data_IF_812855964373
#
_entry.id   IF_812855964373
#
_cell.length_a   1.000
_cell.length_b   1.000
_cell.length_c   1.000
_cell.angle_alpha   90.00
_cell.angle_beta   90.00
_cell.angle_gamma   90.00
#
_symmetry.space_group_name_H-M   'P 1'
#
loop_
_entity.id
_entity.type
_entity.pdbx_description
1 polymer ?
#
# COMPACT_ATOMS: atom_id res chain seq x y z
N UNK A 1 11.92 -14.15 28.69
CA UNK A 1 12.71 -14.04 29.79
C UNK A 1 12.49 -14.36 31.04
N UNK A 2 13.04 -15.13 31.11
CA UNK A 2 12.81 -16.11 32.43
C UNK A 2 13.55 -15.68 33.65
N UNK A 3 13.97 -14.78 33.64
CA UNK A 3 15.13 -14.18 34.88
C UNK A 3 13.84 -13.90 35.55
N UNK A 4 14.05 -13.65 37.20
CA UNK A 4 13.55 -13.27 38.46
C UNK A 4 13.22 -11.90 38.95
N UNK A 5 14.24 -11.35 38.40
CA UNK A 5 14.25 -10.06 38.35
C UNK A 5 15.28 -9.67 37.42
N UNK A 6 15.33 -8.24 36.41
CA UNK A 6 15.17 -8.05 35.55
C UNK A 6 15.06 -8.45 33.93
N UNK A 7 16.47 -8.10 33.15
CA UNK A 7 15.98 -8.74 31.79
C UNK A 7 17.46 -9.40 31.42
N UNK A 8 17.63 -11.11 30.88
CA UNK A 8 18.72 -11.36 30.43
C UNK A 8 19.33 -10.28 28.60
N UNK A 9 20.59 -9.65 28.98
CA UNK A 9 21.71 -10.14 28.19
C UNK A 9 21.00 -10.05 26.24
N UNK A 10 20.78 -11.57 26.19
CA UNK A 10 19.82 -12.34 25.05
C UNK A 10 18.75 -11.52 24.95
N UNK A 11 17.76 -11.32 26.17
CA UNK A 11 16.28 -10.68 25.46
C UNK A 11 16.21 -9.70 25.19
N UNK A 12 17.31 -8.28 25.65
CA UNK A 12 17.33 -6.93 25.29
C UNK A 12 17.79 -6.96 23.76
N UNK A 13 19.28 -7.89 24.16
CA UNK A 13 20.43 -7.49 22.77
C UNK A 13 21.32 -6.27 22.88
N UNK A 14 20.52 -5.21 21.89
CA UNK A 14 21.76 -4.30 21.32
C UNK A 14 20.99 -3.23 21.97
N UNK A 15 22.05 -2.38 22.67
CA UNK A 15 21.80 -0.75 22.94
C UNK A 15 21.40 0.17 21.72
N UNK A 16 20.80 0.42 21.55
CA UNK A 16 20.25 1.38 20.18
C UNK A 16 21.24 2.28 20.67
N UNK A 17 21.14 3.29 21.71
CA UNK A 17 22.34 4.51 21.75
C UNK A 17 23.42 4.34 21.58
N UNK A 18 24.02 3.10 22.14
CA UNK A 18 25.69 2.94 21.89
C UNK A 18 25.89 2.25 20.76
N UNK A 19 24.92 1.61 20.11
CA UNK A 19 24.97 0.26 19.06
C UNK A 19 25.79 -0.70 19.33
N UNK A 20 26.25 -0.65 20.71
CA UNK A 20 26.45 -2.01 20.86
C UNK A 20 26.09 -3.01 21.65
N UNK A 21 26.37 -4.29 22.41
CA UNK A 21 25.84 -5.06 23.06
C UNK A 21 25.07 -4.39 24.56
N UNK A 22 23.99 -5.01 24.93
CA UNK A 22 23.63 -4.28 26.22
C UNK A 22 24.87 -4.46 27.29
N UNK A 23 25.09 -3.52 28.05
CA UNK A 23 26.16 -4.08 29.13
C UNK A 23 25.56 -4.64 30.42
N UNK A 24 26.07 -5.30 31.49
CA UNK A 24 24.93 -5.98 32.43
C UNK A 24 25.07 -4.87 33.57
N UNK A 25 24.05 -4.77 34.05
CA UNK A 25 23.62 -3.60 35.10
C UNK A 25 23.17 -2.51 34.32
N UNK A 26 23.15 -1.83 33.31
CA UNK A 26 22.23 -1.23 32.67
C UNK A 26 21.02 -0.86 32.98
N UNK A 27 20.21 -0.16 33.51
CA UNK A 27 18.61 0.16 33.31
C UNK A 27 18.10 0.19 32.57
N UNK A 28 17.84 -0.46 31.84
CA UNK A 28 16.54 -1.26 30.21
C UNK A 28 15.60 -0.54 30.63
N UNK A 29 14.54 -0.37 32.09
CA UNK A 29 13.18 -0.25 31.77
C UNK A 29 13.19 1.28 32.17
N UNK A 30 14.16 2.05 32.55
CA UNK A 30 13.79 3.41 32.65
C UNK A 30 14.29 3.80 31.31
N UNK A 31 14.83 3.59 30.43
CA UNK A 31 15.96 3.60 28.89
C UNK A 31 14.23 3.65 28.27
N UNK A 32 13.76 2.60 28.45
CA UNK A 32 12.44 1.95 27.83
C UNK A 32 11.24 3.14 27.86
N UNK A 33 11.07 3.45 29.59
CA UNK A 33 10.16 4.43 29.68
C UNK A 33 10.25 6.03 28.93
N UNK A 34 11.39 6.37 29.04
CA UNK A 34 11.37 7.47 28.53
C UNK A 34 11.64 7.26 27.32
N UNK A 35 12.10 6.33 26.41
CA UNK A 35 12.16 6.15 25.16
C UNK A 35 10.38 6.67 24.55
N UNK A 36 9.43 5.91 25.19
CA UNK A 36 8.11 6.37 25.33
C UNK A 36 7.74 7.79 25.72
N UNK A 37 7.64 8.03 27.10
CA UNK A 37 7.80 8.92 27.43
C UNK A 37 7.93 10.49 26.95
N UNK A 38 9.50 11.03 26.70
CA UNK A 38 10.15 11.73 26.49
C UNK A 38 9.25 11.96 24.78
N UNK A 39 9.80 11.42 24.28
CA UNK A 39 8.92 11.25 22.32
C UNK A 39 7.53 11.61 22.31
N UNK A 40 6.80 11.19 23.71
CA UNK A 40 5.07 11.41 24.04
C UNK A 40 4.89 13.07 24.22
N UNK A 41 5.26 13.11 25.11
CA UNK A 41 5.50 14.57 25.30
C UNK A 41 5.76 15.53 24.65
N UNK A 42 6.79 15.63 23.86
CA UNK A 42 7.60 16.34 22.94
C UNK A 42 6.28 15.94 21.52
N UNK A 43 5.80 15.27 21.02
CA UNK A 43 4.78 15.09 20.26
C UNK A 43 3.34 15.59 20.56
N UNK A 44 2.80 15.50 21.83
CA UNK A 44 1.82 16.21 22.33
C UNK A 44 2.21 17.78 22.10
N UNK A 45 3.68 18.66 22.39
CA UNK A 45 3.75 20.09 22.88
C UNK A 45 3.60 20.81 21.23
N UNK A 46 4.51 20.09 20.38
CA UNK A 46 4.82 20.15 18.98
C UNK A 46 2.99 20.42 18.27
N UNK A 47 2.40 18.99 18.94
CA UNK A 47 1.09 19.07 18.11
C UNK A 47 -0.04 20.52 18.04
N UNK A 48 0.05 20.95 19.28
CA UNK A 48 -0.95 21.98 19.58
C UNK A 48 0.08 23.15 19.49
N UNK A 49 1.17 23.42 19.55
CA UNK A 49 2.02 24.56 18.89
C UNK A 49 1.45 24.91 17.37
N UNK A 50 1.51 23.67 16.85
CA UNK A 50 1.41 24.04 15.30
C UNK A 50 -0.33 23.44 15.05
N UNK A 51 -1.02 23.87 16.38
CA UNK A 51 -2.54 23.01 15.65
C UNK A 51 -3.13 24.17 15.36
N UNK A 52 -2.96 24.77 14.33
CA UNK A 52 -3.92 25.89 13.33
C UNK A 52 -3.07 25.82 12.00
N UNK A 53 -2.09 25.44 11.85
CA UNK A 53 -1.85 24.45 10.22
C UNK A 53 -1.82 23.38 10.51
N UNK A 54 -3.23 23.06 9.85
CA UNK A 54 -2.91 21.33 8.62
C UNK A 54 -2.20 21.41 7.66
N UNK A 55 -0.59 21.69 7.63
CA UNK A 55 0.28 21.36 6.52
C UNK A 55 -0.43 19.96 6.64
N UNK A 56 -1.22 19.43 6.08
CA UNK A 56 -1.43 18.70 4.95
C UNK A 56 0.02 18.72 3.87
N UNK A 57 0.73 18.33 4.33
CA UNK A 57 1.88 18.15 3.43
C UNK A 57 1.13 17.57 2.12
N UNK A 58 1.77 18.44 0.95
CA UNK A 58 1.19 18.74 0.29
C UNK A 58 1.32 16.93 -0.60
N UNK A 59 0.56 15.99 -0.47
CA UNK A 59 0.66 14.57 -0.61
C UNK A 59 1.07 14.35 -2.20
N UNK A 60 1.85 14.17 -2.03
CA UNK A 60 2.92 14.03 -3.51
C UNK A 60 2.61 12.26 -4.07
N UNK A 61 1.36 12.45 -4.68
CA UNK A 61 0.71 11.39 -5.34
C UNK A 61 1.37 11.66 -7.02
N UNK A 62 2.68 11.92 -7.38
CA UNK A 62 2.69 12.07 -8.75
C UNK A 62 4.28 12.55 -8.50
N UNK A 63 4.95 11.79 -9.36
CA UNK A 63 6.80 11.95 -9.69
C UNK A 63 6.41 13.16 -10.98
N UNK A 64 7.09 14.54 -10.64
CA UNK A 64 7.42 15.13 -11.78
C UNK A 64 8.84 15.52 -12.08
N UNK A 65 9.15 15.58 -13.24
CA UNK A 65 10.62 15.90 -13.64
C UNK A 65 10.86 17.03 -13.39
N UNK A 66 12.59 17.67 -12.62
CA UNK A 66 13.02 18.71 -12.18
C UNK A 66 14.06 19.14 -12.78
N UNK A 67 14.72 18.28 -13.93
CA UNK A 67 15.76 18.80 -15.11
C UNK A 67 15.44 17.94 -16.29
N UNK A 68 15.90 17.82 -17.42
CA UNK A 68 15.76 17.38 -18.95
C UNK A 68 16.66 16.07 -18.47
N UNK A 69 16.44 14.96 -19.54
CA UNK A 69 17.55 13.61 -19.61
C UNK A 69 16.32 12.82 -20.19
N UNK A 70 16.54 11.43 -19.66
CA UNK A 70 15.98 10.38 -20.14
C UNK A 70 15.23 9.60 -19.34
N UNK A 71 14.70 8.46 -18.94
CA UNK A 71 14.13 8.09 -18.02
C UNK A 71 14.72 6.13 -18.64
N UNK A 72 15.15 5.68 -17.20
CA UNK A 72 15.49 4.43 -16.47
C UNK A 72 14.66 3.81 -15.70
N UNK A 73 14.03 2.53 -15.89
CA UNK A 73 13.23 1.93 -14.79
C UNK A 73 13.89 0.69 -14.40
N UNK A 74 14.64 0.80 -13.07
CA UNK A 74 15.20 -0.46 -12.11
C UNK A 74 13.84 -0.77 -11.42
N UNK A 75 14.17 -2.40 -11.52
CA UNK A 75 13.10 -3.45 -11.21
C UNK A 75 11.23 -3.47 -12.08
N UNK A 76 11.88 -2.84 -13.18
CA UNK A 76 10.08 -2.56 -14.37
C UNK A 76 9.60 -4.33 -14.39
N UNK A 77 8.53 -4.31 -13.58
CA UNK A 77 7.78 -4.94 -13.90
C UNK A 77 6.05 -4.54 -13.92
N UNK A 78 5.59 -4.66 -14.85
CA UNK A 78 4.42 -3.76 -15.33
C UNK A 78 3.56 -4.40 -15.83
N UNK A 79 2.10 -4.22 -16.13
CA UNK A 79 1.41 -4.77 -16.72
C UNK A 79 0.25 -3.74 -17.09
N UNK A 80 0.06 -3.50 -18.45
CA UNK A 80 -0.83 -2.68 -19.35
C UNK A 80 -2.25 -2.83 -19.08
N UNK A 81 -2.71 -2.05 -18.68
CA UNK A 81 -4.18 -2.05 -17.62
C UNK A 81 -5.35 -1.31 -19.24
N UNK A 82 -6.76 -1.85 -18.83
CA UNK A 82 -7.44 -1.32 -19.68
C UNK A 82 -7.68 -0.30 -21.12
N UNK A 83 -7.16 0.76 -19.58
CA UNK A 83 -6.74 2.47 -20.61
C UNK A 83 -5.73 2.70 -21.29
N UNK A 84 -5.14 1.37 -21.31
CA UNK A 84 -3.66 1.12 -22.54
C UNK A 84 -2.17 2.11 -20.97
N UNK A 85 -2.50 2.05 -20.08
CA UNK A 85 -1.56 3.21 -18.99
C UNK A 85 -0.61 1.48 -18.28
N UNK A 86 0.61 1.49 -18.88
CA UNK A 86 1.37 0.71 -17.48
C UNK A 86 1.30 1.07 -16.18
N UNK A 87 0.66 -0.03 -15.46
CA UNK A 87 0.81 0.03 -14.34
C UNK A 87 1.92 -0.96 -13.34
N UNK A 88 2.40 -0.35 -12.64
CA UNK A 88 3.66 -0.86 -11.60
C UNK A 88 3.37 -2.48 -10.92
N UNK A 89 3.77 -3.62 -10.60
CA UNK A 89 3.19 -4.89 -10.03
C UNK A 89 4.57 -4.87 -9.61
N UNK A 90 5.64 -3.94 -9.00
CA UNK A 90 6.62 -4.32 -8.07
C UNK A 90 6.86 -3.42 -7.58
N UNK A 91 6.99 -3.85 -5.44
CA UNK A 91 7.14 -2.70 -5.04
C UNK A 91 8.41 -2.21 -4.45
N UNK A 92 9.39 -2.51 -5.20
CA UNK A 92 10.59 -1.96 -5.06
C UNK A 92 11.06 -1.43 -6.41
N UNK A 93 10.17 -0.91 -7.36
CA UNK A 93 10.64 0.05 -8.93
C UNK A 93 11.01 1.55 -8.49
N UNK A 94 11.63 1.49 -8.56
CA UNK A 94 12.25 2.86 -9.02
C UNK A 94 12.38 3.31 -10.36
N UNK A 95 12.46 5.10 -10.43
CA UNK A 95 12.31 5.63 -11.70
C UNK A 95 14.10 6.52 -11.35
N UNK A 96 14.74 6.16 -11.97
CA UNK A 96 16.00 7.18 -12.32
C UNK A 96 16.45 8.32 -13.57
N UNK A 97 16.43 8.95 -13.33
CA UNK A 97 16.62 9.93 -14.45
C UNK A 97 18.10 10.28 -14.99
N UNK A 98 18.53 9.83 -16.17
CA UNK A 98 19.70 10.20 -16.72
C UNK A 98 20.12 11.43 -17.37
N UNK A 99 21.05 11.57 -17.46
CA UNK A 99 21.66 12.60 -18.45
C UNK A 99 22.14 12.50 -19.48
N UNK A 100 22.01 13.17 -20.43
CA UNK A 100 22.86 12.73 -22.03
C UNK A 100 24.17 11.36 -21.70
N UNK A 101 25.04 12.06 -20.80
CA UNK A 101 26.46 11.24 -20.61
C UNK A 101 25.74 9.88 -19.91
N UNK A 102 24.68 9.75 -19.68
CA UNK A 102 24.30 8.07 -18.62
C UNK A 102 24.42 8.24 -17.32
N UNK A 103 24.60 9.53 -16.78
CA UNK A 103 25.01 9.75 -15.55
C UNK A 103 23.80 9.63 -14.78
N UNK A 104 23.21 9.14 -13.90
CA UNK A 104 22.31 9.50 -12.50
C UNK A 104 21.89 10.83 -11.87
N UNK A 105 20.71 11.78 -12.23
CA UNK A 105 20.87 12.65 -11.53
C UNK A 105 19.56 12.33 -10.84
N UNK A 106 18.67 11.72 -10.34
CA UNK A 106 17.29 11.51 -9.57
C UNK A 106 17.40 10.11 -9.61
N UNK A 107 16.51 9.84 -8.86
CA UNK A 107 16.19 8.84 -8.30
C UNK A 107 14.77 9.05 -7.60
N UNK A 108 13.70 7.89 -7.89
CA UNK A 108 12.29 8.03 -7.01
C UNK A 108 11.51 6.36 -7.19
N UNK A 109 11.33 6.70 -5.88
CA UNK A 109 10.76 5.04 -5.84
C UNK A 109 9.48 5.24 -6.25
N UNK A 110 9.23 4.27 -6.53
CA UNK A 110 7.41 4.28 -7.47
C UNK A 110 7.02 3.35 -6.98
N UNK A 111 6.02 3.59 -6.18
CA UNK A 111 4.41 2.34 -5.31
C UNK A 111 4.52 1.67 -6.25
N UNK A 112 3.57 -0.21 -5.49
CA UNK A 112 2.65 -0.90 -6.32
C UNK A 112 1.72 0.10 -6.63
N UNK A 113 1.03 -0.46 -7.74
CA UNK A 113 -0.19 0.40 -8.29
C UNK A 113 0.21 1.87 -9.12
N UNK A 114 1.02 2.31 -8.65
CA UNK A 114 1.39 3.94 -9.86
C UNK A 114 0.95 3.31 -10.98
N UNK A 115 0.94 4.15 -11.95
CA UNK A 115 0.86 4.41 -13.20
C UNK A 115 2.16 4.97 -13.74
N UNK A 116 2.48 4.71 -14.75
CA UNK A 116 3.73 5.18 -15.37
C UNK A 116 2.98 6.05 -16.36
N UNK A 117 3.78 7.14 -16.52
CA UNK A 117 3.51 8.36 -17.27
C UNK A 117 4.55 8.27 -18.79
N UNK A 118 5.70 7.87 -18.14
CA UNK A 118 7.25 7.53 -18.94
C UNK A 118 7.54 6.32 -18.76
N UNK A 119 7.91 5.82 -20.05
CA UNK A 119 8.39 4.84 -20.32
C UNK A 119 10.08 4.80 -20.24
N UNK A 120 10.29 3.55 -19.56
CA UNK A 120 12.30 3.38 -20.10
C UNK A 120 12.33 3.46 -21.56
N UNK A 121 13.31 4.33 -21.76
CA UNK A 121 14.66 5.20 -22.46
C UNK A 121 13.45 6.06 -22.98
N UNK A 122 12.33 6.92 -22.53
CA UNK A 122 11.46 8.57 -22.88
C UNK A 122 12.34 9.44 -22.39
N UNK A 123 12.91 10.52 -23.50
CA UNK A 123 12.96 11.19 -23.22
C UNK A 123 12.20 12.45 -22.56
N UNK A 124 12.34 12.82 -21.43
CA UNK A 124 11.61 13.97 -21.20
C UNK A 124 12.25 15.11 -20.06
N UNK A 125 10.77 16.44 -20.70
CA UNK A 125 11.58 18.12 -20.38
C UNK A 125 11.11 17.77 -18.60
N UNK A 126 12.23 19.43 -18.36
CA UNK A 126 11.62 19.74 -16.40
C UNK A 126 9.91 20.17 -16.87
N UNK A 127 9.10 19.10 -15.59
CA UNK A 127 7.81 19.76 -15.58
C UNK A 127 6.87 18.62 -16.23
N UNK A 128 7.63 17.24 -16.86
CA UNK A 128 7.09 16.28 -17.57
C UNK A 128 6.54 15.22 -16.07
N UNK A 129 5.19 14.39 -16.04
CA UNK A 129 4.84 14.05 -15.20
C UNK A 129 5.40 12.31 -15.39
N UNK A 130 5.89 11.92 -14.62
CA UNK A 130 6.80 10.77 -15.10
C UNK A 130 6.06 9.67 -14.31
N UNK A 131 5.21 9.50 -13.50
CA UNK A 131 4.41 8.60 -12.94
C UNK A 131 3.21 9.38 -11.81
N UNK A 132 2.13 8.49 -11.29
CA UNK A 132 0.78 9.32 -10.57
C UNK A 132 0.55 7.86 -10.14
N UNK A 133 -0.48 8.08 -8.42
CA UNK A 133 -0.60 7.21 -8.01
C UNK A 133 -1.79 8.34 -6.71
N UNK A 134 -2.84 6.96 -6.50
CA UNK A 134 -3.63 7.88 -4.96
C UNK A 134 -2.73 7.74 -4.20
N UNK A 135 -3.16 9.03 -3.28
CA UNK A 135 -1.82 8.63 -2.15
C UNK A 135 -2.91 8.42 -0.70
N UNK A 136 -4.22 8.48 -0.97
CA UNK A 136 -4.86 7.85 0.05
C UNK A 136 -5.85 6.48 0.13
N UNK A 137 -5.45 5.51 -0.95
CA UNK A 137 -5.24 4.59 -0.94
C UNK A 137 -4.14 4.08 -1.90
N UNK A 138 -4.46 2.44 -1.37
CA UNK A 138 -3.38 1.55 -2.21
C UNK A 138 -4.13 0.31 -3.15
N UNK A 139 -3.89 0.02 -4.16
CA UNK A 139 -4.70 -0.59 -5.28
C UNK A 139 -4.42 -1.60 -4.87
N UNK A 140 -5.36 -2.61 -5.36
CA UNK A 140 -5.35 -3.88 -5.32
C UNK A 140 -5.82 -4.42 -7.24
N UNK A 141 -4.43 -4.78 -7.47
CA UNK A 141 -4.84 -4.88 -8.79
C UNK A 141 -4.48 -6.63 -9.09
N UNK A 142 -5.13 -7.05 -10.46
CA UNK A 142 -5.21 -8.04 -10.97
C UNK A 142 -3.95 -7.96 -12.21
N UNK A 143 -3.64 -9.07 -11.88
CA UNK A 143 -2.50 -9.71 -13.10
C UNK A 143 -2.68 -10.46 -13.93
N UNK A 144 -4.26 -10.97 -14.22
CA UNK A 144 -4.65 -11.50 -15.36
C UNK A 144 -6.15 -11.08 -15.49
N UNK A 145 -6.25 -10.77 -17.16
CA UNK A 145 -7.73 -10.76 -17.32
C UNK A 145 -8.82 -11.46 -17.25
N UNK A 146 -10.07 -11.51 -17.20
CA UNK A 146 -11.25 -12.09 -16.81
C UNK A 146 -12.39 -12.00 -15.91
N UNK A 147 -12.84 -12.88 -15.15
CA UNK A 147 -14.36 -12.74 -14.89
C UNK A 147 -14.25 -12.82 -13.46
N UNK A 148 -14.61 -11.45 -12.49
CA UNK A 148 -14.74 -11.64 -10.85
C UNK A 148 -15.34 -12.38 -10.81
N UNK A 149 -15.35 -13.04 -9.76
CA UNK A 149 -15.81 -14.18 -8.78
C UNK A 149 -15.49 -13.43 -7.58
N UNK A 150 -17.15 -13.11 -6.77
CA UNK A 150 -16.86 -12.75 -5.63
C UNK A 150 -17.11 -14.03 -4.52
N UNK A 151 -15.88 -14.52 -3.03
CA UNK A 151 -15.90 -15.78 -1.90
C UNK A 151 -15.93 -14.99 -0.87
N UNK A 152 -16.79 -15.71 -0.41
CA UNK A 152 -16.89 -15.41 0.77
C UNK A 152 -17.09 -13.67 1.53
N UNK A 153 -17.73 -13.21 -0.07
CA UNK A 153 -18.71 -11.71 0.62
C UNK A 153 -20.02 -11.68 -0.05
N UNK A 154 -20.60 -11.60 0.92
CA UNK A 154 -21.96 -11.79 1.34
C UNK A 154 -22.61 -10.30 1.94
N UNK A 155 -23.48 -9.74 1.47
CA UNK A 155 -24.05 -8.36 1.39
C UNK A 155 -24.71 -8.71 3.25
N UNK A 156 -24.29 -7.43 4.38
CA UNK A 156 -24.81 -7.69 5.57
C UNK A 156 -23.96 -7.96 6.60
N UNK A 157 -22.90 -9.10 5.83
CA UNK A 157 -21.65 -10.03 6.67
C UNK A 157 -20.75 -9.88 6.74
N UNK A 158 -20.12 -9.40 5.57
CA UNK A 158 -18.88 -9.74 4.99
C UNK A 158 -18.45 -8.37 4.04
N UNK A 159 -19.44 -7.95 3.69
CA UNK A 159 -19.54 -6.42 2.95
C UNK A 159 -20.58 -5.52 3.33
N UNK A 160 -20.53 -4.39 2.70
CA UNK A 160 -21.93 -3.79 3.10
C UNK A 160 -21.58 -2.68 1.87
N UNK A 161 -22.90 -1.84 1.47
CA UNK A 161 -22.90 -0.92 0.43
C UNK A 161 -22.79 0.63 1.61
N UNK A 162 -22.04 1.28 0.99
CA UNK A 162 -22.09 2.64 2.01
C UNK A 162 -21.90 3.75 0.83
N UNK A 163 -22.43 4.44 1.10
CA UNK A 163 -22.79 5.81 0.12
C UNK A 163 -21.45 6.89 0.69
N UNK A 164 -21.44 7.56 -0.10
CA UNK A 164 -19.82 8.74 0.04
C UNK A 164 -20.91 10.26 0.31
N UNK A 165 -21.24 10.71 1.53
CA UNK A 165 -21.99 11.93 1.43
C UNK A 165 -21.61 12.70 0.51
N UNK A 166 -20.32 13.35 0.08
CA UNK A 166 -20.12 14.08 -0.87
C UNK A 166 -19.98 13.99 -2.41
N UNK A 167 -19.92 12.71 -2.79
CA UNK A 167 -20.52 12.43 -4.18
C UNK A 167 -21.50 11.73 -4.37
N UNK A 168 -22.41 11.57 -3.24
CA UNK A 168 -23.36 10.58 -3.72
C UNK A 168 -23.34 9.42 -4.61
N UNK A 169 -21.87 9.00 -4.19
CA UNK A 169 -21.56 7.70 -5.43
C UNK A 169 -21.93 6.28 -3.83
N UNK A 170 -22.27 5.40 -4.79
CA UNK A 170 -22.45 3.86 -3.52
C UNK A 170 -21.39 3.53 -3.92
N UNK A 171 -20.58 2.74 -2.41
CA UNK A 171 -19.39 1.73 -3.30
C UNK A 171 -19.51 0.89 -1.77
N UNK A 172 -18.96 -0.56 -2.19
CA UNK A 172 -18.97 -1.59 -1.29
C UNK A 172 -17.76 -1.91 -0.67
N UNK A 173 -18.13 -1.76 0.65
CA UNK A 173 -16.66 -1.46 1.76
C UNK A 173 -17.22 -2.93 2.47
N UNK A 174 -16.08 -3.69 2.80
CA UNK A 174 -14.97 -5.16 3.77
C UNK A 174 -15.96 -4.63 4.57
N UNK A 175 -16.46 -5.02 5.46
CA UNK A 175 -16.65 -4.89 6.92
C UNK A 175 -16.13 -6.20 7.59
N UNK A 176 -15.79 -5.77 9.33
CA UNK A 176 -15.34 -7.19 10.05
C UNK A 176 -16.55 -7.94 10.60
N UNK A 177 -16.56 -9.40 9.50
CA UNK A 177 -17.40 -10.25 9.81
C UNK A 177 -17.38 -11.22 11.24
N UNK A 178 -17.10 -10.29 12.34
CA UNK A 178 -17.04 -11.01 13.64
C UNK A 178 -18.32 -12.00 13.50
N UNK A 179 -18.02 -13.21 14.40
CA UNK A 179 -19.56 -13.86 14.44
C UNK A 179 -20.32 -13.14 15.38
N UNK A 180 -20.93 -12.35 14.87
CA UNK A 180 -22.63 -11.87 15.50
C UNK A 180 -23.61 -12.86 15.63
N UNK A 181 -23.50 -13.86 14.65
CA UNK A 181 -24.58 -14.93 14.94
C UNK A 181 -24.04 -16.29 13.97
N UNK A 182 -22.95 -16.99 15.32
CA UNK A 182 -23.11 -18.51 15.20
C UNK A 182 -22.92 -18.91 13.59
N UNK A 183 -22.55 -18.35 12.74
CA UNK A 183 -22.86 -19.31 11.08
C UNK A 183 -21.86 -18.26 10.51
N UNK A 184 -20.86 -16.87 10.93
CA UNK A 184 -19.66 -16.37 10.53
C UNK A 184 -18.22 -17.02 10.80
N UNK A 185 -18.41 -18.23 10.17
CA UNK A 185 -17.18 -19.02 10.52
C UNK A 185 -15.99 -18.65 9.64
N UNK A 186 -14.85 -18.53 10.18
CA UNK A 186 -13.68 -18.05 9.27
C UNK A 186 -13.90 -17.48 7.97
N UNK A 187 -14.75 -16.47 7.48
CA UNK A 187 -15.25 -15.63 6.09
C UNK A 187 -13.81 -15.38 5.81
N UNK A 188 -13.19 -15.34 4.50
CA UNK A 188 -11.96 -14.86 4.11
C UNK A 188 -12.56 -13.92 2.92
N UNK A 189 -12.92 -12.87 3.03
CA UNK A 189 -13.26 -11.88 1.44
C UNK A 189 -11.72 -11.69 0.70
N UNK A 190 -13.02 -12.79 -0.57
CA UNK A 190 -11.41 -12.60 -1.74
C UNK A 190 -12.42 -12.26 -2.86
N UNK A 191 -11.42 -12.20 -3.98
CA UNK A 191 -12.28 -11.43 -5.62
C UNK A 191 -11.11 -12.47 -5.82
N UNK A 192 -11.91 -13.32 -6.99
CA UNK A 192 -11.22 -14.48 -8.06
C UNK A 192 -11.38 -14.15 -9.07
N UNK A 193 -10.13 -14.69 -9.96
CA UNK A 193 -10.50 -14.31 -11.59
C UNK A 193 -10.72 -15.62 -11.59
N UNK A 194 -11.53 -15.88 -12.67
CA UNK A 194 -12.22 -16.83 -13.52
C UNK A 194 -12.11 -16.88 -14.80
N UNK A 195 -12.05 -18.31 -15.43
CA UNK A 195 -12.39 -18.02 -16.90
C UNK A 195 -13.85 -17.89 -17.20
N UNK A 196 -14.01 -17.61 -18.43
CA UNK A 196 -15.79 -17.49 -19.10
C UNK A 196 -16.13 -18.61 -18.64
N UNK A 197 -15.74 -19.96 -18.28
CA UNK A 197 -16.54 -21.33 -17.55
C UNK A 197 -16.27 -21.09 -16.06
N UNK A 198 -15.95 -19.98 -15.25
CA UNK A 198 -16.42 -19.50 -13.88
C UNK A 198 -15.26 -20.69 -13.20
N UNK A 199 -14.19 -20.97 -13.89
CA UNK A 199 -12.89 -21.69 -13.01
C UNK A 199 -12.25 -20.79 -12.95
N UNK A 200 -11.20 -20.52 -12.15
CA UNK A 200 -10.10 -20.16 -11.05
C UNK A 200 -9.19 -20.47 -12.27
N UNK A 201 -8.48 -18.68 -12.34
CA UNK A 201 -7.23 -18.81 -13.39
C UNK A 201 -6.23 -18.81 -12.58
N UNK A 202 -5.00 -19.51 -13.32
CA UNK A 202 -3.89 -19.75 -12.43
C UNK A 202 -2.68 -18.30 -12.59
N UNK A 203 -2.66 -17.66 -11.99
CA UNK A 203 -1.14 -16.95 -11.79
C UNK A 203 -0.05 -17.07 -12.68
N UNK A 204 0.72 -16.40 -13.34
CA UNK A 204 2.13 -16.92 -13.89
C UNK A 204 3.53 -18.07 -13.09
N UNK A 205 3.03 -17.79 -11.54
CA UNK A 205 3.73 -18.48 -10.68
C UNK A 205 2.55 -19.86 -10.25
N UNK A 206 1.63 -20.37 -11.09
CA UNK A 206 1.25 -21.31 -10.85
C UNK A 206 -0.20 -21.43 -9.59
N UNK A 207 -0.01 -19.99 -8.87
CA UNK A 207 -1.31 -19.84 -7.43
C UNK A 207 -2.28 -19.18 -8.60
N UNK A 208 -3.73 -19.62 -7.77
CA UNK A 208 -4.64 -19.24 -8.41
C UNK A 208 -4.74 -17.44 -8.11
N UNK A 209 -5.31 -16.92 -9.13
CA UNK A 209 -5.72 -15.77 -9.32
C UNK A 209 -6.90 -15.13 -8.06
N UNK A 210 -6.77 -15.21 -6.55
CA UNK A 210 -7.41 -14.88 -6.15
C UNK A 210 -6.59 -13.48 -5.12
N UNK A 211 -7.33 -12.50 -4.74
CA UNK A 211 -6.79 -11.71 -4.06
C UNK A 211 -8.19 -11.22 -2.61
N UNK A 212 -7.21 -11.47 -1.81
CA UNK A 212 -7.84 -11.21 -0.60
C UNK A 212 -8.09 -9.26 0.03
N UNK A 213 -9.22 -9.68 0.62
CA UNK A 213 -9.86 -7.90 0.93
C UNK A 213 -9.79 -7.96 2.16
N UNK A 214 -8.83 -7.37 2.88
CA UNK A 214 -8.84 -6.33 4.60
C UNK A 214 -10.22 -5.88 4.58
N UNK A 215 -10.37 -5.87 6.03
CA UNK A 215 -11.80 -5.05 6.20
C UNK A 215 -11.14 -3.23 6.01
N UNK A 216 -12.67 -2.62 5.90
CA UNK A 216 -12.11 -1.70 5.02
C UNK A 216 -11.70 -1.17 3.42
N UNK A 217 -11.88 -2.51 2.62
CA UNK A 217 -11.46 -2.54 1.12
C UNK A 217 -12.69 -2.02 1.07
N UNK A 218 -12.31 -0.99 -0.07
CA UNK A 218 -13.39 -0.51 -1.10
C UNK A 218 -13.39 -1.10 -2.35
N UNK A 219 -14.45 -1.95 -2.66
CA UNK A 219 -14.78 -2.92 -3.93
C UNK A 219 -15.06 -1.87 -4.83
N UNK A 220 -14.56 -1.90 -6.03
CA UNK A 220 -14.79 -0.87 -7.67
C UNK A 220 -14.84 -2.05 -8.40
N UNK A 221 -15.75 -3.16 -8.26
CA UNK A 221 -16.31 -4.07 -9.32
C UNK A 221 -17.10 -4.73 -9.25
N UNK A 222 -18.27 -5.25 -9.79
CA UNK A 222 -19.52 -6.06 -9.28
C UNK A 222 -19.14 -7.76 -9.61
N UNK A 223 -19.57 -8.40 -8.81
CA UNK A 223 -19.73 -9.61 -9.29
C UNK A 223 -20.48 -10.12 -10.55
N UNK A 224 -19.11 -10.46 -11.44
CA UNK A 224 -19.64 -11.31 -12.83
C UNK A 224 -18.91 -9.91 -13.71
N UNK A 225 -18.41 -8.77 -13.34
CA UNK A 225 -17.62 -8.01 -14.51
C UNK A 225 -16.60 -8.94 -14.97
N UNK A 226 -16.27 -8.48 -16.09
CA UNK A 226 -14.80 -8.70 -16.77
C UNK A 226 -13.77 -7.14 -16.37
N UNK A 227 -12.65 -8.14 -16.31
CA UNK A 227 -11.90 -7.00 -16.04
C UNK A 227 -10.34 -7.50 -16.85
N UNK A 228 -9.55 -6.43 -16.95
CA UNK A 228 -8.22 -6.53 -17.43
C UNK A 228 -6.96 -6.88 -16.55
N UNK A 229 -6.23 -7.49 -16.87
CA UNK A 229 -5.05 -7.47 -16.28
C UNK A 229 -4.04 -5.84 -15.84
N UNK A 230 -3.89 -5.50 -14.96
CA UNK A 230 -3.36 -4.29 -14.42
C UNK A 230 -4.58 -3.45 -13.99
N UNK A 231 -5.98 -3.51 -14.34
CA UNK A 231 -7.01 -2.68 -13.44
C UNK A 231 -7.37 -3.24 -12.18
N UNK A 232 -7.65 -2.11 -11.29
CA UNK A 232 -7.91 -1.77 -9.85
C UNK A 232 -9.10 -2.36 -9.69
N UNK A 233 -9.23 -3.67 -8.61
CA UNK A 233 -10.36 -4.62 -8.58
C UNK A 233 -10.90 -3.93 -7.30
N UNK A 234 -9.72 -3.32 -6.39
CA UNK A 234 -10.10 -2.77 -4.97
C UNK A 234 -9.47 -2.04 -4.51
N UNK A 235 -9.57 -0.98 -3.51
CA UNK A 235 -8.67 0.11 -3.33
C UNK A 235 -8.79 -0.13 -1.49
N UNK A 236 -7.78 -0.31 -0.89
CA UNK A 236 -7.50 -0.33 0.83
C UNK A 236 -7.36 1.25 1.12
N UNK A 237 -8.17 1.83 1.97
CA UNK A 237 -7.70 3.53 2.55
C UNK A 237 -6.48 3.17 3.39
N UNK A 238 -5.51 4.24 3.24
CA UNK A 238 -4.79 3.96 4.50
C UNK A 238 -5.49 5.13 5.55
N UNK A 239 -5.17 4.88 6.55
CA UNK A 239 -5.63 5.59 7.90
C UNK A 239 -3.63 6.83 7.44
N UNK A 240 -4.14 7.87 7.10
CA UNK A 240 -3.44 9.17 7.96
C UNK A 240 -4.08 9.07 9.55
N UNK A 241 -2.88 9.13 10.06
CA UNK A 241 -2.86 9.39 11.92
C UNK A 241 -3.92 10.72 11.99
N UNK A 242 -4.82 10.44 12.37
CA UNK A 242 -6.06 11.69 12.35
C UNK A 242 -5.33 12.35 13.48
#
# INVERSE_FOLDING_TARGET
>A
CESKEGVCVKCYGRDLARGTVVNIGEAVGVIAAQSIGEPGTQLTMRTFHIGGAVQSGAQQSSVERTIDGVVKIVNRTVVVASDKVPVVMNRKCELLLLDEKGRERARYRVPYGSRLLADEGVKVERGHKLAEWDPHTRPIITEKGGRIQFADLDDGVSMREVIDEATGIASKVVIDWKPQSGKSGDLRPRLIIADKRGRPLKLSKGQVAQYELPVDAIIGVENGDDVHAGDAIARIPQEFSR
#
